data_IF_722818269126
#
_entry.id   IF_722818269126
#
_cell.length_a   1.000
_cell.length_b   1.000
_cell.length_c   1.000
_cell.angle_alpha   90.00
_cell.angle_beta   90.00
_cell.angle_gamma   90.00
#
_symmetry.space_group_name_H-M   'P 1'
#
loop_
_entity.id
_entity.type
_entity.pdbx_description
1 polymer ?
#
# COMPACT_ATOMS: atom_id res chain seq x y z
N UNK A 1 19.46 -24.14 17.89
CA UNK A 1 20.12 -23.64 16.10
C UNK A 1 21.16 -22.52 16.69
N UNK A 2 22.68 -22.80 16.12
CA UNK A 2 23.69 -21.98 16.43
C UNK A 2 23.74 -20.54 15.72
N UNK A 3 24.17 -19.81 16.21
CA UNK A 3 24.68 -18.15 15.33
C UNK A 3 25.28 -18.81 13.82
N UNK A 4 26.15 -19.92 13.88
CA UNK A 4 26.71 -20.86 12.71
C UNK A 4 25.99 -21.07 11.77
N UNK A 5 25.06 -21.65 11.86
CA UNK A 5 24.25 -22.89 11.41
C UNK A 5 23.61 -21.38 10.89
N UNK A 6 22.85 -20.51 11.53
CA UNK A 6 22.54 -19.57 10.78
C UNK A 6 22.85 -18.58 9.91
N UNK A 7 24.13 -18.42 9.90
CA UNK A 7 25.17 -17.84 9.18
C UNK A 7 24.90 -18.73 7.82
N UNK A 8 25.44 -20.02 8.52
CA UNK A 8 25.89 -20.76 7.01
C UNK A 8 24.61 -21.15 6.04
N UNK A 9 23.70 -20.90 6.89
CA UNK A 9 22.04 -21.25 5.98
C UNK A 9 21.73 -19.89 5.27
N UNK A 10 22.05 -18.74 5.72
CA UNK A 10 22.18 -17.11 5.33
C UNK A 10 23.10 -16.91 4.16
N UNK A 11 24.52 -17.65 3.96
CA UNK A 11 25.79 -17.32 3.34
C UNK A 11 25.20 -17.23 1.91
N UNK A 12 24.71 -17.95 1.10
CA UNK A 12 23.96 -17.71 -0.41
C UNK A 12 23.28 -16.22 -0.43
N UNK A 13 22.20 -16.29 0.19
CA UNK A 13 21.45 -15.09 0.42
C UNK A 13 21.96 -13.89 0.83
N UNK A 14 22.95 -13.63 1.41
CA UNK A 14 23.79 -12.36 2.41
C UNK A 14 24.56 -12.31 0.94
N UNK A 15 25.22 -13.08 0.37
CA UNK A 15 26.48 -13.25 -0.67
C UNK A 15 25.50 -12.74 -2.37
N UNK A 16 24.22 -12.97 -2.50
CA UNK A 16 23.53 -12.45 -3.82
C UNK A 16 23.08 -11.49 -3.35
N UNK A 17 22.52 -11.07 -1.87
CA UNK A 17 22.49 -9.46 -2.25
C UNK A 17 23.44 -8.79 -2.05
N UNK A 18 24.75 -9.09 -1.29
CA UNK A 18 25.82 -7.92 -0.92
C UNK A 18 26.47 -7.97 -2.47
N UNK A 19 26.43 -9.13 -3.42
CA UNK A 19 26.55 -8.74 -4.87
C UNK A 19 25.28 -7.98 -5.73
N UNK A 20 24.44 -8.22 -5.38
CA UNK A 20 23.42 -7.44 -6.17
C UNK A 20 23.64 -5.63 -6.05
N UNK A 21 24.16 -5.39 -4.88
CA UNK A 21 24.06 -4.12 -4.42
C UNK A 21 25.22 -3.49 -4.96
N UNK A 22 26.22 -3.99 -5.08
CA UNK A 22 27.54 -3.82 -5.74
C UNK A 22 27.03 -4.23 -7.19
N UNK A 23 26.40 -4.92 -7.69
CA UNK A 23 26.17 -4.79 -9.09
C UNK A 23 25.43 -3.55 -9.23
N UNK A 24 23.98 -3.00 -8.79
CA UNK A 24 23.52 -1.49 -8.69
C UNK A 24 24.61 -0.40 -8.40
N UNK A 25 25.63 -0.37 -7.47
CA UNK A 25 26.68 0.20 -7.28
C UNK A 25 27.60 0.36 -8.39
N UNK A 26 28.15 -0.58 -8.91
CA UNK A 26 28.95 -0.60 -10.61
C UNK A 26 28.08 -0.28 -11.61
N UNK A 27 27.02 -0.50 -11.69
CA UNK A 27 26.16 0.15 -12.80
C UNK A 27 26.07 1.65 -12.66
N UNK A 28 25.82 2.42 -11.39
CA UNK A 28 25.72 3.56 -11.03
C UNK A 28 26.81 4.45 -10.85
N UNK A 29 28.15 3.60 -10.66
CA UNK A 29 29.31 4.40 -11.04
C UNK A 29 29.78 4.03 -12.25
N UNK A 30 29.83 2.72 -13.35
CA UNK A 30 29.67 2.71 -14.89
C UNK A 30 28.59 4.13 -15.52
N UNK A 31 27.49 4.69 -14.98
CA UNK A 31 26.85 5.66 -15.75
C UNK A 31 27.15 6.81 -15.41
N UNK A 32 28.62 7.20 -14.56
CA UNK A 32 29.10 8.49 -14.18
C UNK A 32 27.90 9.55 -13.50
N UNK A 33 26.92 8.89 -12.84
CA UNK A 33 25.51 9.58 -12.47
C UNK A 33 26.30 9.83 -10.73
N UNK A 34 26.02 11.15 -10.57
CA UNK A 34 26.73 11.58 -9.32
C UNK A 34 25.44 11.35 -8.19
N UNK A 35 25.56 10.45 -7.85
CA UNK A 35 24.71 10.18 -6.86
C UNK A 35 24.28 10.94 -5.66
N UNK A 36 25.23 11.76 -4.98
CA UNK A 36 24.65 13.12 -4.44
C UNK A 36 23.83 14.02 -4.79
N UNK A 37 23.74 14.17 -6.34
CA UNK A 37 22.53 14.90 -6.65
C UNK A 37 21.55 14.23 -7.29
N UNK A 38 21.12 12.72 -6.98
CA UNK A 38 20.26 11.81 -7.01
C UNK A 38 19.25 11.54 -5.53
N UNK A 39 19.57 11.28 -4.90
CA UNK A 39 20.07 11.65 -3.36
C UNK A 39 19.64 12.07 -2.27
N UNK A 40 18.65 13.34 -2.41
CA UNK A 40 18.69 14.54 -1.82
C UNK A 40 17.69 14.32 -0.95
N UNK A 41 17.53 14.90 0.50
CA UNK A 41 16.10 15.35 1.16
C UNK A 41 14.76 15.35 0.15
N UNK A 42 14.90 15.76 -0.59
CA UNK A 42 14.03 15.91 -1.61
C UNK A 42 13.58 14.52 -2.12
N UNK A 43 14.64 13.75 -3.08
CA UNK A 43 14.12 12.50 -3.42
C UNK A 43 13.48 11.53 -1.72
N UNK A 44 14.02 11.63 -0.93
CA UNK A 44 13.74 10.75 0.27
C UNK A 44 12.36 11.30 0.33
N UNK A 45 11.80 12.73 0.85
CA UNK A 45 10.35 13.26 0.99
C UNK A 45 9.40 12.81 0.00
N UNK A 46 9.75 12.47 -1.17
CA UNK A 46 9.00 12.20 -2.46
C UNK A 46 9.06 10.55 -2.28
N UNK A 47 9.88 9.98 -1.74
CA UNK A 47 9.49 8.71 -2.07
C UNK A 47 8.84 7.62 -0.77
N UNK A 48 8.94 9.03 0.47
CA UNK A 48 7.86 8.71 1.28
C UNK A 48 6.58 9.29 0.68
N UNK A 49 6.42 10.16 0.47
CA UNK A 49 5.06 10.44 -0.08
C UNK A 49 4.26 8.92 -1.49
N UNK A 50 5.42 8.75 -2.18
CA UNK A 50 4.85 7.44 -3.09
C UNK A 50 4.88 6.63 -2.24
N UNK A 51 5.23 5.84 -1.69
CA UNK A 51 5.40 5.06 -0.61
C UNK A 51 3.79 4.48 0.35
N UNK A 52 3.68 5.98 0.68
CA UNK A 52 2.19 5.75 1.99
C UNK A 52 1.25 5.30 0.96
N UNK A 53 0.46 5.77 -0.20
CA UNK A 53 -0.63 4.73 -0.57
C UNK A 53 -0.33 3.33 -0.60
N UNK A 54 0.97 2.67 -1.04
CA UNK A 54 1.84 1.33 -1.40
C UNK A 54 1.29 0.62 0.46
N UNK A 55 2.31 1.49 1.08
CA UNK A 55 1.94 0.96 2.57
C UNK A 55 0.61 0.89 3.02
N UNK A 56 -0.05 1.76 3.13
CA UNK A 56 -1.73 1.28 3.39
C UNK A 56 -2.50 0.41 3.08
N UNK A 57 -2.51 0.37 1.68
CA UNK A 57 -3.03 -0.77 0.75
C UNK A 57 -2.20 -2.25 1.46
N UNK A 58 -1.19 -2.30 1.63
CA UNK A 58 -0.06 -3.86 2.05
C UNK A 58 -0.85 -4.25 3.18
N UNK A 59 -0.72 -3.03 4.19
CA UNK A 59 -1.18 -2.84 5.72
C UNK A 59 -2.61 -3.56 5.49
N UNK A 60 -3.59 -2.73 4.99
CA UNK A 60 -4.83 -3.46 4.71
C UNK A 60 -4.99 -5.60 4.00
N UNK A 61 -4.37 -5.63 3.09
CA UNK A 61 -4.14 -6.88 2.23
C UNK A 61 -3.69 -7.33 3.53
N UNK A 62 -2.35 -7.43 4.33
CA UNK A 62 -1.69 -8.81 4.96
C UNK A 62 -2.84 -8.69 6.33
N UNK A 63 -3.92 -7.75 6.67
CA UNK A 63 -5.04 -8.62 7.76
C UNK A 63 -5.79 -9.17 7.37
N UNK A 64 -6.45 -8.78 6.17
CA UNK A 64 -7.30 -9.70 5.32
C UNK A 64 -6.53 -11.39 4.95
N UNK A 65 -5.35 -11.29 4.49
CA UNK A 65 -4.39 -12.62 4.37
C UNK A 65 -4.33 -13.08 5.90
N UNK A 66 -3.92 -12.53 6.52
CA UNK A 66 -3.71 -13.20 8.05
C UNK A 66 -5.24 -13.52 8.86
N UNK A 67 -5.97 -12.96 8.36
CA UNK A 67 -7.62 -13.69 8.78
C UNK A 67 -7.89 -14.80 8.00
N UNK A 68 -7.13 -15.28 7.23
CA UNK A 68 -7.61 -16.46 6.21
C UNK A 68 -8.40 -16.18 4.99
N UNK A 69 -8.31 -15.08 4.47
CA UNK A 69 -9.20 -14.11 3.61
C UNK A 69 -8.67 -13.68 2.66
N UNK A 70 -8.14 -14.11 1.04
CA UNK A 70 -7.01 -13.56 0.64
C UNK A 70 -7.50 -12.17 -0.56
N UNK A 71 -7.51 -10.94 -0.57
CA UNK A 71 -7.76 -9.85 -0.93
C UNK A 71 -7.00 -9.22 -2.15
N UNK A 72 -7.50 -9.62 -3.80
CA UNK A 72 -7.10 -9.05 -4.59
C UNK A 72 -7.26 -7.89 -5.04
N UNK A 73 -8.44 -7.48 -4.85
CA UNK A 73 -9.15 -6.20 -4.63
C UNK A 73 -8.38 -5.25 -4.25
N UNK A 74 -7.82 -5.09 -3.41
CA UNK A 74 -6.48 -4.05 -3.48
C UNK A 74 -6.58 -2.98 -4.45
N UNK A 75 -6.15 -2.97 -5.78
CA UNK A 75 -6.19 -1.96 -6.65
C UNK A 75 -7.44 -1.39 -6.67
N UNK A 76 -8.66 -2.48 -7.10
CA UNK A 76 -10.18 -1.85 -7.21
C UNK A 76 -10.51 -0.56 -6.61
N UNK A 77 -10.34 -1.38 -4.85
CA UNK A 77 -10.42 -0.34 -3.75
C UNK A 77 -9.38 0.93 -3.47
N UNK A 78 -8.66 0.86 -4.26
CA UNK A 78 -7.61 2.16 -4.24
C UNK A 78 -7.94 3.39 -5.11
N UNK A 79 -8.53 2.83 -6.71
CA UNK A 79 -9.25 3.25 -7.32
C UNK A 79 -10.64 3.88 -6.99
N UNK A 80 -11.78 3.16 -6.24
CA UNK A 80 -12.74 3.50 -5.55
C UNK A 80 -12.25 4.75 -4.78
N UNK A 81 -11.03 4.21 -3.68
CA UNK A 81 -11.06 5.64 -2.50
C UNK A 81 -10.51 7.04 -3.48
N UNK A 82 -9.45 6.90 -4.60
CA UNK A 82 -9.31 8.05 -5.55
C UNK A 82 -10.21 8.82 -5.71
N UNK A 83 -11.20 8.11 -6.43
CA UNK A 83 -12.57 8.65 -7.46
C UNK A 83 -13.17 9.21 -6.32
N UNK A 84 -13.52 8.55 -5.20
CA UNK A 84 -14.00 9.01 -4.35
C UNK A 84 -14.16 10.29 -3.46
N UNK A 85 -12.87 10.22 -3.44
CA UNK A 85 -12.32 11.38 -2.98
C UNK A 85 -12.01 12.58 -3.26
N UNK A 86 -11.89 12.22 -4.86
CA UNK A 86 -12.04 13.81 -5.96
C UNK A 86 -13.26 13.96 -6.28
N UNK A 87 -14.55 13.16 -6.39
CA UNK A 87 -15.77 13.57 -6.05
C UNK A 87 -16.40 14.48 -5.15
N UNK A 88 -15.95 13.73 -4.08
CA UNK A 88 -16.45 14.51 -2.51
C UNK A 88 -15.70 15.66 -2.26
N UNK A 89 -14.72 15.55 -2.56
CA UNK A 89 -13.57 17.23 -2.49
C UNK A 89 -14.28 18.38 -3.47
N UNK A 90 -14.73 17.91 -4.66
CA UNK A 90 -15.35 18.80 -5.75
C UNK A 90 -16.79 19.29 -5.46
N UNK A 91 -17.43 18.58 -4.88
CA UNK A 91 -19.08 18.32 -4.65
C UNK A 91 -19.43 19.10 -3.27
N UNK A 92 -18.08 19.42 -2.22
CA UNK A 92 -17.91 19.65 -1.27
C UNK A 92 -17.33 21.38 -1.02
N UNK A 93 -16.43 21.76 -1.85
CA UNK A 93 -15.51 23.20 -2.01
C UNK A 93 -15.74 23.58 -3.78
N UNK A 94 -15.76 22.57 -4.28
CA UNK A 94 -15.36 22.96 -6.03
C UNK A 94 -14.15 23.51 -6.05
N UNK A 95 -14.38 24.40 -7.31
CA UNK A 95 -12.95 25.50 -6.86
C UNK A 95 -12.22 26.39 -6.56
N UNK A 96 -13.29 26.49 -4.71
CA UNK A 96 -12.67 27.29 -3.75
C UNK A 96 -12.29 26.00 -2.93
N UNK A 97 -12.29 24.62 -2.90
CA UNK A 97 -12.00 23.49 -2.19
C UNK A 97 -10.84 23.84 -0.84
N UNK A 98 -11.10 23.50 0.15
CA UNK A 98 -10.41 24.12 1.20
C UNK A 98 -9.52 23.09 1.89
N UNK A 99 -8.52 22.95 2.61
CA UNK A 99 -7.54 21.90 3.24
C UNK A 99 -8.66 21.33 4.20
N UNK A 100 -9.36 21.51 4.73
CA UNK A 100 -10.74 21.23 5.70
C UNK A 100 -11.38 20.77 4.67
N UNK A 101 -12.06 20.85 3.27
CA UNK A 101 -12.74 20.04 2.42
C UNK A 101 -11.85 18.78 2.31
N UNK A 102 -10.93 19.09 1.57
CA UNK A 102 -9.97 17.61 1.21
C UNK A 102 -9.72 16.70 2.40
N UNK A 103 -9.91 16.68 3.87
CA UNK A 103 -9.85 15.82 5.26
C UNK A 103 -11.07 15.29 4.79
N UNK A 104 -12.57 16.33 5.08
CA UNK A 104 -13.56 15.49 4.97
C UNK A 104 -13.65 14.71 3.65
N UNK A 105 -13.47 15.44 2.62
CA UNK A 105 -13.50 14.04 1.37
C UNK A 105 -12.49 12.87 1.49
N UNK A 106 -11.33 12.69 2.38
CA UNK A 106 -10.83 11.94 2.06
C UNK A 106 -11.55 10.64 3.16
N UNK A 107 -12.03 11.25 4.59
CA UNK A 107 -13.12 10.48 5.26
C UNK A 107 -13.97 9.69 4.65
N UNK A 108 -15.04 10.91 3.52
CA UNK A 108 -15.85 10.40 3.06
C UNK A 108 -15.67 9.24 2.34
N UNK A 109 -14.57 9.22 1.57
CA UNK A 109 -14.15 8.37 0.97
C UNK A 109 -13.57 7.28 1.48
N UNK A 110 -13.41 6.84 2.86
CA UNK A 110 -13.04 5.85 3.36
C UNK A 110 -14.39 5.10 4.14
N UNK A 111 -15.47 6.13 4.37
CA UNK A 111 -16.57 5.40 4.62
C UNK A 111 -17.33 5.11 3.46
N UNK A 112 -16.63 5.29 2.64
CA UNK A 112 -17.59 4.89 1.15
C UNK A 112 -16.65 3.56 0.68
N UNK A 113 -15.34 3.02 1.16
CA UNK A 113 -14.43 2.08 1.07
C UNK A 113 -15.07 0.94 1.79
N UNK A 114 -15.57 1.55 3.09
CA UNK A 114 -16.34 0.51 4.47
C UNK A 114 -17.18 -0.01 3.29
N UNK A 115 -18.34 0.76 3.11
CA UNK A 115 -19.08 -0.35 2.32
C UNK A 115 -19.10 -1.12 1.34
N UNK A 116 -17.90 -0.26 0.41
CA UNK A 116 -17.71 -1.58 -0.66
C UNK A 116 -16.74 -3.15 -0.17
N UNK A 117 -15.99 -2.61 1.10
CA UNK A 117 -15.22 -3.91 1.58
C UNK A 117 -16.36 -4.47 2.41
N UNK A 118 -17.47 -3.85 3.06
CA UNK A 118 -18.68 -4.52 3.57
C UNK A 118 -19.23 -5.73 2.51
N UNK A 119 -19.62 -4.86 0.98
CA UNK A 119 -19.69 -5.61 0.38
C UNK A 119 -19.34 -6.95 -0.42
N UNK A 120 -18.05 -6.44 -0.25
CA UNK A 120 -17.14 -7.52 -1.07
C UNK A 120 -16.54 -8.57 0.26
N UNK A 121 -16.62 -8.46 1.93
CA UNK A 121 -16.73 -9.47 2.69
C UNK A 121 -18.02 -10.51 2.59
N UNK A 122 -19.23 -9.89 2.20
CA UNK A 122 -20.17 -10.70 2.07
C UNK A 122 -20.12 -11.92 1.35
N UNK A 123 -19.34 -11.33 -0.06
CA UNK A 123 -19.32 -11.79 -1.35
C UNK A 123 -18.44 -13.14 -0.67
N UNK A 124 -17.34 -12.80 0.12
CA UNK A 124 -16.00 -14.29 -0.06
C UNK A 124 -16.19 -14.72 1.08
N UNK A 125 -16.88 -14.11 2.74
CA UNK A 125 -16.94 -15.18 3.34
C UNK A 125 -18.41 -15.79 3.65
N UNK A 126 -19.91 -14.94 3.07
CA UNK A 126 -21.40 -15.96 3.35
C UNK A 126 -21.82 -16.28 2.30
N UNK A 127 -21.05 -15.81 0.63
CA UNK A 127 -21.21 -16.61 -0.54
C UNK A 127 -20.29 -17.57 -0.94
N UNK A 128 -18.94 -17.51 -0.68
CA UNK A 128 -18.34 -18.25 -0.43
C UNK A 128 -17.25 -18.31 -1.77
N UNK A 129 -17.50 -16.96 -2.51
CA UNK A 129 -17.44 -16.26 -3.95
C UNK A 129 -15.69 -17.24 -4.05
N UNK A 130 -15.07 -17.25 -4.93
CA UNK A 130 -13.80 -17.61 -5.46
C UNK A 130 -13.18 -16.47 -5.06
N UNK A 131 -12.15 -16.00 -4.40
CA UNK A 131 -11.45 -15.06 -3.75
C UNK A 131 -10.82 -14.09 -4.93
N UNK A 132 -10.21 -14.93 -5.66
CA UNK A 132 -9.42 -14.25 -6.91
C UNK A 132 -10.47 -13.61 -7.94
N UNK A 133 -11.54 -14.36 -7.81
CA UNK A 133 -12.78 -13.75 -8.99
C UNK A 133 -13.33 -12.63 -8.49
N UNK A 134 -13.57 -12.47 -7.40
CA UNK A 134 -14.10 -11.73 -6.84
C UNK A 134 -13.41 -10.73 -6.38
N UNK A 135 -12.20 -10.90 -6.51
CA UNK A 135 -11.06 -9.52 -6.34
C UNK A 135 -10.78 -9.03 -7.85
N UNK A 136 -10.88 -9.53 -8.63
CA UNK A 136 -10.65 -9.45 -10.08
C UNK A 136 -11.83 -8.36 -10.72
N UNK A 137 -12.72 -9.14 -9.85
CA UNK A 137 -14.28 -7.99 -10.04
C UNK A 137 -14.27 -6.80 -9.52
N UNK A 138 -13.86 -6.77 -8.47
CA UNK A 138 -13.58 -5.40 -7.91
C UNK A 138 -12.61 -4.66 -8.71
N UNK A 139 -11.71 -5.34 -9.17
CA UNK A 139 -10.68 -4.38 -10.14
C UNK A 139 -10.85 -3.71 -10.90
N UNK A 140 -11.74 -4.80 -11.93
CA UNK A 140 -12.03 -4.43 -13.52
C UNK A 140 -13.82 -3.20 -12.91
N UNK A 141 -14.50 -3.34 -11.83
CA UNK A 141 -14.96 -2.37 -11.63
C UNK A 141 -14.58 -1.00 -11.08
N UNK A 142 -13.50 -1.17 -10.33
CA UNK A 142 -12.90 0.08 -10.15
C UNK A 142 -12.53 -0.07 -11.17
N UNK A 143 -11.66 0.40 -12.35
CA UNK A 143 -11.06 0.48 -13.84
C UNK A 143 -12.80 1.06 -14.42
N UNK A 144 -13.70 0.47 -14.23
CA UNK A 144 -14.86 0.96 -14.77
C UNK A 144 -15.86 2.23 -14.25
N UNK A 145 -15.69 2.41 -12.61
CA UNK A 145 -16.35 2.93 -12.18
C UNK A 145 -15.46 4.21 -11.44
N UNK A 146 -14.19 4.54 -11.72
CA UNK A 146 -13.39 5.66 -11.29
C UNK A 146 -13.91 6.86 -12.68
N UNK A 147 -13.28 6.58 -13.96
CA UNK A 147 -13.85 6.87 -14.90
C UNK A 147 -15.00 7.73 -15.63
N UNK A 148 -16.00 6.97 -14.86
CA UNK A 148 -16.88 6.83 -15.02
C UNK A 148 -17.95 8.36 -14.07
N UNK A 149 -17.07 7.86 -12.96
CA UNK A 149 -17.61 8.85 -12.08
C UNK A 149 -17.04 10.65 -12.37
N UNK A 150 -15.99 10.56 -12.88
CA UNK A 150 -15.00 11.80 -13.51
C UNK A 150 -15.72 12.33 -14.61
N UNK A 151 -16.17 11.62 -15.85
CA UNK A 151 -17.05 11.92 -16.70
C UNK A 151 -18.21 12.33 -16.58
N UNK A 152 -18.83 11.95 -15.35
CA UNK A 152 -20.13 12.42 -14.66
C UNK A 152 -20.16 13.80 -14.08
N UNK A 153 -19.36 13.68 -13.40
CA UNK A 153 -18.98 15.16 -12.59
C UNK A 153 -18.39 16.21 -13.20
N UNK A 154 -17.74 15.91 -14.28
CA UNK A 154 -16.55 16.89 -15.14
C UNK A 154 -16.87 16.56 -16.44
N UNK A 155 -17.02 16.19 -17.34
CA UNK A 155 -17.47 15.65 -18.34
C UNK A 155 -16.23 15.19 -19.18
N UNK A 156 -15.63 14.66 -18.23
CA UNK A 156 -13.74 14.16 -18.98
C UNK A 156 -13.44 12.97 -18.08
N UNK A 157 -12.85 11.79 -18.56
CA UNK A 157 -12.22 11.16 -17.57
C UNK A 157 -10.95 11.46 -16.15
N UNK A 158 -10.78 12.74 -16.38
CA UNK A 158 -9.32 13.26 -15.78
C UNK A 158 -10.67 14.27 -14.84
N UNK A 159 -10.34 14.83 -13.60
CA UNK A 159 -10.29 16.11 -12.51
C UNK A 159 -10.06 16.55 -13.53
N UNK A 160 -10.35 18.36 -13.24
CA UNK A 160 -9.57 19.42 -13.08
C UNK A 160 -8.63 19.54 -11.87
N UNK A 161 -7.49 20.51 -11.81
CA UNK A 161 -6.61 20.51 -10.82
C UNK A 161 -7.63 20.93 -9.05
N UNK A 162 -7.60 19.66 -8.41
CA UNK A 162 -8.27 19.86 -6.86
C UNK A 162 -7.05 20.30 -5.90
N UNK A 163 -7.96 20.66 -4.53
CA UNK A 163 -6.57 20.67 -3.53
C UNK A 163 -5.68 19.96 -3.07
N UNK A 164 -4.52 19.82 -3.08
CA UNK A 164 -3.58 18.96 -2.62
C UNK A 164 -3.29 19.25 -1.40
N UNK A 165 -2.69 18.17 -0.89
CA UNK A 165 -2.71 18.05 0.86
C UNK A 165 -1.09 19.14 1.27
N UNK A 166 -1.62 19.87 1.85
CA UNK A 166 -0.41 21.05 2.24
C UNK A 166 0.84 20.40 3.28
N UNK A 167 2.01 20.08 3.56
CA UNK A 167 3.16 19.90 4.17
C UNK A 167 2.49 20.69 5.47
N UNK A 168 2.42 20.12 5.91
CA UNK A 168 2.47 20.28 8.15
C UNK A 168 4.52 20.24 8.32
N UNK A 169 4.59 21.61 8.79
CA UNK A 169 4.94 21.50 9.47
C UNK A 169 5.16 21.61 11.23
N UNK A 170 6.04 20.43 12.11
CA UNK A 170 5.67 20.46 13.22
C UNK A 170 7.24 21.43 14.02
N UNK A 171 6.61 22.53 14.66
CA UNK A 171 7.77 23.59 15.52
C UNK A 171 9.01 22.73 16.23
N UNK A 172 9.84 23.30 16.32
CA UNK A 172 10.75 22.77 17.04
C UNK A 172 11.39 21.36 16.57
N UNK A 173 10.84 20.52 15.91
CA UNK A 173 11.23 19.12 15.65
C UNK A 173 11.98 19.32 14.10
N UNK A 174 10.82 20.53 13.05
CA UNK A 174 11.56 20.52 11.82
C UNK A 174 12.97 21.29 12.06
N UNK A 175 13.24 21.19 12.57
CA UNK A 175 14.85 22.31 12.89
C UNK A 175 15.85 21.11 13.01
N UNK A 176 15.41 19.78 13.33
CA UNK A 176 16.23 18.97 13.06
C UNK A 176 17.35 18.27 11.74
N UNK A 177 18.51 18.86 12.01
CA UNK A 177 19.37 18.47 10.54
C UNK A 177 18.71 17.04 10.04
N UNK A 178 18.62 16.75 8.36
CA UNK A 178 18.18 15.72 7.87
C UNK A 178 16.73 14.69 8.25
N UNK A 179 16.36 14.82 9.28
CA UNK A 179 15.01 14.28 10.05
C UNK A 179 13.93 15.34 10.35
N UNK A 180 14.82 16.33 10.49
CA UNK A 180 13.05 17.64 10.29
C UNK A 180 12.55 17.63 9.04
N UNK A 181 13.13 17.55 7.65
CA UNK A 181 12.49 17.89 6.91
C UNK A 181 11.96 17.00 6.03
N UNK A 182 12.30 15.73 6.81
CA UNK A 182 11.89 13.86 5.98
C UNK A 182 10.61 13.56 6.69
N UNK A 183 10.43 14.24 8.06
CA UNK A 183 9.54 13.37 9.21
C UNK A 183 8.88 14.14 9.85
N UNK A 184 8.85 15.73 9.84
CA UNK A 184 8.63 16.77 10.31
C UNK A 184 8.39 18.20 9.73
N UNK A 185 8.27 18.26 8.62
CA UNK A 185 7.91 18.99 7.43
C UNK A 185 7.83 18.34 5.97
N UNK A 186 6.88 17.49 6.54
CA UNK A 186 5.96 16.58 5.22
C UNK A 186 4.59 16.65 5.13
N UNK A 187 4.20 15.62 4.47
CA UNK A 187 2.43 15.47 4.73
C UNK A 187 2.48 15.09 5.60
N UNK A 188 1.21 15.82 5.85
CA UNK A 188 0.52 14.53 7.66
C UNK A 188 -0.28 13.49 7.18
N UNK A 189 -0.35 13.44 5.68
CA UNK A 189 -0.71 11.63 5.35
C UNK A 189 0.33 10.72 5.53
N UNK A 190 1.91 11.16 5.15
CA UNK A 190 2.83 10.41 5.39
C UNK A 190 2.90 10.24 6.94
N UNK A 191 2.49 11.15 8.02
CA UNK A 191 2.89 10.68 9.54
C UNK A 191 1.68 10.21 9.62
N UNK A 192 0.71 10.24 9.30
CA UNK A 192 -0.47 9.40 9.63
C UNK A 192 -0.35 7.86 9.62
N UNK A 193 0.41 7.81 7.95
CA UNK A 193 1.09 6.55 7.76
C UNK A 193 1.73 5.24 8.37
N UNK A 194 2.89 6.36 9.06
CA UNK A 194 3.83 5.82 9.45
C UNK A 194 3.07 5.30 11.27
N UNK A 195 2.28 5.77 11.95
CA UNK A 195 0.89 5.75 12.84
C UNK A 195 0.35 4.50 12.76
N UNK A 196 -0.02 4.46 11.71
CA UNK A 196 -1.36 3.48 10.87
C UNK A 196 -0.51 2.06 11.45
N UNK A 197 0.57 2.57 10.76
CA UNK A 197 1.78 0.99 10.30
C UNK A 197 2.26 0.84 11.81
N UNK A 198 2.44 1.46 12.62
CA UNK A 198 2.86 1.52 14.49
C UNK A 198 1.72 0.71 15.02
N UNK A 199 0.45 1.68 14.42
CA UNK A 199 -0.68 0.99 15.36
C UNK A 199 -1.41 -0.31 15.23
N UNK A 200 -1.19 -0.52 13.71
CA UNK A 200 -1.18 -1.44 12.88
C UNK A 200 -0.68 -3.31 13.35
N UNK A 201 1.05 -2.58 13.79
CA UNK A 201 2.16 -3.52 14.31
C UNK A 201 1.73 -3.98 16.00
N UNK A 202 1.22 -2.74 16.73
CA UNK A 202 0.49 -3.02 17.86
C UNK A 202 -0.71 -3.92 17.65
N UNK A 203 -1.80 -3.26 17.31
CA UNK A 203 -2.86 -4.32 17.30
C UNK A 203 -2.66 -5.67 17.00
N UNK A 204 -1.91 -5.96 15.94
CA UNK A 204 -1.75 -7.47 15.31
C UNK A 204 -0.95 -8.61 16.42
N UNK A 205 0.34 -7.99 17.03
CA UNK A 205 1.18 -8.76 18.00
C UNK A 205 0.91 -8.43 19.48
N UNK A 206 -0.09 -7.66 19.70
CA UNK A 206 -0.02 -7.10 21.18
C UNK A 206 -1.13 -6.94 21.67
N UNK A 207 -2.32 -7.54 21.17
CA UNK A 207 -3.73 -7.18 21.49
C UNK A 207 -4.51 -8.74 21.00
N UNK A 208 -5.40 -8.86 22.00
CA UNK A 208 -6.53 -10.16 21.55
C UNK A 208 -6.82 -10.14 20.08
N UNK A 209 -7.20 -9.30 19.68
CA UNK A 209 -7.53 -9.37 18.70
C UNK A 209 -7.01 -9.50 17.13
N UNK A 210 -5.71 -9.00 17.26
CA UNK A 210 -4.43 -9.78 16.59
C UNK A 210 -3.88 -10.91 16.36
N UNK A 211 -4.07 -12.02 17.92
CA UNK A 211 -4.21 -13.06 17.87
C UNK A 211 -5.36 -14.01 17.44
N UNK A 212 -6.74 -13.28 17.53
CA UNK A 212 -7.67 -14.02 16.47
C UNK A 212 -7.63 -13.54 15.77
N UNK A 213 -6.70 -12.75 15.07
CA UNK A 213 -7.00 -12.76 13.28
C UNK A 213 -5.75 -13.27 13.02
N UNK A 214 -5.03 -14.06 13.38
CA UNK A 214 -3.52 -14.75 13.14
C UNK A 214 -4.43 -16.55 13.40
N UNK A 215 -5.06 -16.14 14.61
CA UNK A 215 -5.68 -18.02 14.74
C UNK A 215 -6.99 -17.95 13.64
N UNK A 216 -7.14 -17.02 13.16
CA UNK A 216 -8.28 -17.16 11.90
C UNK A 216 -8.16 -17.88 10.34
N UNK A 217 -6.61 -17.50 10.58
CA UNK A 217 -5.43 -17.96 9.37
C UNK A 217 -5.13 -19.17 9.46
N UNK A 218 -4.49 -19.24 10.81
CA UNK A 218 -3.48 -20.48 10.93
C UNK A 218 -4.07 -22.03 11.30
N UNK A 219 -5.35 -21.53 12.26
CA UNK A 219 -6.38 -22.51 12.34
C UNK A 219 -7.37 -22.10 12.63
N UNK A 220 -8.94 -22.31 12.35
CA UNK A 220 -9.94 -21.98 12.33
C UNK A 220 -10.66 -22.44 13.68
N UNK A 221 -10.92 -23.48 13.60
CA UNK A 221 -10.94 -24.80 14.56
C UNK A 221 -10.65 -24.48 16.00
N UNK A 222 -9.45 -23.97 16.18
CA UNK A 222 -8.88 -24.15 17.26
C UNK A 222 -9.79 -22.99 18.10
N UNK A 223 -9.51 -21.79 16.90
CA UNK A 223 -9.99 -20.82 17.24
C UNK A 223 -11.63 -20.24 18.23
N UNK A 224 -12.35 -21.08 17.12
CA UNK A 224 -13.85 -21.38 16.95
C UNK A 224 -13.94 -22.73 18.57
N UNK A 225 -13.14 -23.31 18.88
CA UNK A 225 -13.62 -24.20 19.99
C UNK A 225 -12.77 -23.04 21.01
N UNK A 226 -12.37 -22.39 20.93
CA UNK A 226 -12.08 -20.99 22.13
C UNK A 226 -12.71 -20.09 22.71
N UNK A 227 -14.09 -20.32 21.59
CA UNK A 227 -15.53 -19.30 21.92
C UNK A 227 -15.39 -18.20 20.94
N UNK A 228 -14.59 -18.19 19.92
CA UNK A 228 -14.40 -17.01 19.20
C UNK A 228 -15.11 -16.88 17.73
N UNK A 229 -15.89 -16.34 17.58
CA UNK A 229 -16.28 -16.18 16.37
C UNK A 229 -15.52 -15.63 14.98
N UNK A 230 -15.16 -17.05 14.32
CA UNK A 230 -14.07 -16.97 13.09
C UNK A 230 -14.66 -15.55 12.25
N UNK A 231 -15.73 -16.43 11.91
CA UNK A 231 -16.95 -15.34 10.44
C UNK A 231 -16.56 -13.62 10.75
N UNK A 232 -16.76 -13.51 12.26
CA UNK A 232 -17.24 -12.39 12.38
C UNK A 232 -15.30 -11.52 12.65
N UNK A 233 -14.65 -12.81 12.49
CA UNK A 233 -13.18 -12.05 12.69
C UNK A 233 -12.74 -12.07 11.52
N UNK A 234 -12.95 -12.42 10.41
CA UNK A 234 -12.73 -12.84 9.00
C UNK A 234 -13.65 -11.30 8.42
N UNK A 235 -14.56 -11.04 8.40
CA UNK A 235 -15.52 -9.74 8.17
C UNK A 235 -14.25 -8.59 8.87
N UNK A 236 -14.23 -8.49 10.15
CA UNK A 236 -13.49 -7.48 10.25
C UNK A 236 -12.44 -7.27 9.91
N UNK A 237 -11.69 -8.22 9.18
CA UNK A 237 -10.29 -8.25 8.56
C UNK A 237 -9.98 -7.61 7.21
N UNK A 238 -11.46 -8.23 6.36
CA UNK A 238 -11.81 -7.63 5.12
C UNK A 238 -12.22 -6.12 4.76
N UNK A 239 -12.96 -6.13 5.53
CA UNK A 239 -13.89 -4.29 5.58
C UNK A 239 -12.19 -3.58 6.30
N UNK A 240 -11.70 -3.91 7.22
CA UNK A 240 -10.02 -2.79 7.43
C UNK A 240 -9.61 -2.98 5.65
N UNK A 241 -9.64 -3.76 5.10
CA UNK A 241 -8.73 -4.29 4.62
C UNK A 241 -8.90 -3.44 3.44
N UNK A 242 -10.03 -3.30 3.08
CA UNK A 242 -10.62 -2.26 2.09
C UNK A 242 -10.49 -1.40 2.42
N UNK A 243 -10.94 -0.67 3.52
CA UNK A 243 -10.96 0.57 3.96
C UNK A 243 -9.37 0.92 4.07
N UNK A 244 -8.74 0.11 4.57
CA UNK A 244 -7.26 0.69 4.41
C UNK A 244 -6.97 0.88 3.30
N UNK A 245 -6.78 0.01 1.87
CA UNK A 245 -6.30 0.49 0.62
C UNK A 245 -7.44 1.55 -0.38
N UNK A 246 -8.55 1.74 0.47
CA UNK A 246 -10.18 3.04 -0.13
C UNK A 246 -8.94 4.37 0.38
N UNK A 247 -8.59 4.36 2.19
CA UNK A 247 -6.96 5.33 2.21
C UNK A 247 -6.36 5.55 1.59
N UNK A 248 -5.49 4.27 1.17
CA UNK A 248 -4.30 4.31 0.62
C UNK A 248 -4.46 4.96 -1.00
N UNK A 249 -5.53 5.11 -1.60
CA UNK A 249 -6.24 5.80 -2.97
C UNK A 249 -6.76 7.04 -2.54
N UNK A 250 -7.14 7.52 -1.30
CA UNK A 250 -7.86 8.99 -1.08
C UNK A 250 -6.44 9.65 -0.99
N UNK A 251 -5.74 9.12 -0.30
CA UNK A 251 -3.77 9.67 -0.33
C UNK A 251 -3.16 10.15 -0.93
N UNK A 252 -3.42 9.06 -2.44
CA UNK A 252 -2.71 9.15 -3.74
C UNK A 252 -3.20 10.34 -4.49
N UNK A 253 -4.79 10.85 -4.19
CA UNK A 253 -5.64 11.85 -4.96
C UNK A 253 -5.00 13.03 -4.15
N UNK A 254 -5.09 12.86 -3.05
CA UNK A 254 -4.75 14.30 -1.96
C UNK A 254 -3.23 14.54 -2.49
N UNK A 255 -2.00 14.00 -2.37
CA UNK A 255 -0.99 14.06 -2.67
C UNK A 255 -0.85 14.71 -4.43
N UNK A 256 -1.68 14.29 -5.03
CA UNK A 256 -1.54 14.54 -6.91
C UNK A 256 -2.43 15.48 -7.17
N UNK A 257 -3.28 15.84 -6.39
CA UNK A 257 -3.88 17.29 -6.69
C UNK A 257 -5.25 16.56 -7.73
N UNK A 258 -5.26 15.78 -8.26
CA UNK A 258 -6.21 15.84 -9.33
C UNK A 258 -6.29 14.09 -9.78
N UNK A 259 -7.63 13.70 -9.89
CA UNK A 259 -7.53 12.65 -10.70
C UNK A 259 -7.62 12.59 -12.01
N UNK A 260 -6.91 11.06 -12.15
CA UNK A 260 -6.60 10.91 -13.74
C UNK A 260 -6.95 8.90 -13.95
N UNK A 261 -8.22 9.15 -14.86
CA UNK A 261 -9.00 8.26 -15.08
C UNK A 261 -8.85 7.44 -16.57
N UNK A 262 -7.43 8.01 -17.03
CA UNK A 262 -7.42 7.49 -17.73
C UNK A 262 -6.26 6.31 -17.63
N UNK A 263 -5.91 4.88 -19.14
CA UNK A 263 -5.04 4.04 -18.65
C UNK A 263 -5.76 3.27 -17.34
N UNK A 264 -4.66 2.56 -16.93
CA UNK A 264 -4.61 2.08 -15.46
C UNK A 264 -5.06 2.70 -14.39
N UNK A 265 -5.63 4.09 -14.58
CA UNK A 265 -5.80 5.33 -13.33
C UNK A 265 -4.98 5.58 -12.89
N UNK A 266 -4.83 6.83 -12.37
CA UNK A 266 -3.88 7.50 -11.17
C UNK A 266 -3.11 6.09 -10.17
N UNK A 267 -4.10 5.29 -9.47
CA UNK A 267 -3.21 4.21 -8.87
C UNK A 267 -2.30 3.61 -9.66
N UNK A 268 -2.56 2.73 -10.85
CA UNK A 268 -1.70 2.63 -11.89
C UNK A 268 -0.53 1.08 -11.33
N UNK A 269 -1.18 -0.22 -10.71
CA UNK A 269 -0.53 -1.16 -9.93
C UNK A 269 -0.02 -0.87 -8.39
N UNK A 270 -0.57 0.14 -7.82
CA UNK A 270 0.22 0.03 -6.70
C UNK A 270 -0.71 -0.57 -5.63
N UNK A 271 -1.79 -0.50 -5.72
CA UNK A 271 -2.38 -2.22 -5.30
C UNK A 271 -1.69 -3.68 -5.11
N UNK A 272 -1.32 -4.29 -6.39
CA UNK A 272 -0.40 -5.16 -6.57
C UNK A 272 0.41 -4.86 -5.97
N UNK A 273 1.08 -3.88 -6.03
CA UNK A 273 2.43 -3.98 -5.40
C UNK A 273 2.62 -3.48 -4.02
N UNK A 274 1.89 -3.54 -3.09
CA UNK A 274 0.94 -3.43 -2.06
C UNK A 274 0.45 -4.98 -1.49
N UNK A 275 0.26 -5.89 -2.33
CA UNK A 275 0.30 -7.23 -2.00
C UNK A 275 1.98 -7.67 -1.76
N UNK A 276 2.27 -7.76 -3.04
CA UNK A 276 4.46 -7.95 -2.87
C UNK A 276 4.86 -7.28 -1.69
N UNK A 277 4.34 -6.08 -1.23
CA UNK A 277 4.96 -5.19 -0.15
C UNK A 277 5.15 -5.98 1.13
N UNK A 278 3.41 -6.63 1.59
CA UNK A 278 3.66 -7.46 2.62
C UNK A 278 3.79 -8.83 2.35
N UNK A 279 4.03 -9.29 1.51
CA UNK A 279 4.95 -10.41 1.30
C UNK A 279 6.30 -10.56 1.56
N UNK A 280 7.17 -9.65 0.91
CA UNK A 280 8.49 -8.93 1.36
C UNK A 280 8.37 -8.64 2.78
N UNK A 281 7.73 -8.07 3.31
CA UNK A 281 7.40 -7.85 4.84
C UNK A 281 6.99 -8.72 5.85
N UNK A 282 7.02 -9.99 5.04
CA UNK A 282 6.80 -11.40 5.53
C UNK A 282 5.14 -11.49 6.97
N UNK A 283 4.29 -10.79 5.86
CA UNK A 283 3.27 -10.39 6.69
C UNK A 283 3.16 -9.46 8.59
N UNK A 284 4.37 -8.48 8.16
CA UNK A 284 4.65 -7.99 9.35
C UNK A 284 4.44 -6.67 8.63
N UNK A 285 3.33 -5.31 9.72
CA UNK A 285 2.87 -3.86 9.02
C UNK A 285 4.48 -3.35 9.19
N UNK A 286 4.78 -3.38 9.75
CA UNK A 286 6.27 -2.08 9.99
C UNK A 286 6.92 -2.93 8.55
N UNK A 287 7.32 -4.38 8.66
CA UNK A 287 7.99 -4.75 7.12
C UNK A 287 7.36 -4.05 6.06
N UNK A 288 6.03 -4.27 5.57
CA UNK A 288 5.38 -4.02 4.72
C UNK A 288 5.64 -2.69 4.46
N UNK A 289 5.37 -1.49 5.42
CA UNK A 289 5.13 -0.10 5.47
C UNK A 289 6.95 -0.10 4.71
N UNK A 290 8.35 -0.74 5.18
CA UNK A 290 9.72 -0.32 4.73
C UNK A 290 9.93 -1.31 3.58
N UNK A 291 9.14 -2.03 2.85
CA UNK A 291 8.88 -2.66 1.81
C UNK A 291 8.34 -1.72 0.34
N UNK A 292 7.43 -1.19 1.17
CA UNK A 292 6.41 -0.12 0.08
C UNK A 292 7.03 1.07 0.06
N UNK A 293 7.83 1.68 1.47
CA UNK A 293 9.01 2.88 1.32
C UNK A 293 10.30 2.50 0.19
N UNK A 294 10.90 0.75 -0.34
CA UNK A 294 11.65 0.48 -1.20
C UNK A 294 10.96 0.59 -2.60
N UNK A 295 9.66 0.33 -2.55
CA UNK A 295 9.08 0.13 -3.97
C UNK A 295 8.75 1.68 -4.75
N UNK A 296 8.53 3.01 -3.00
CA UNK A 296 8.25 4.19 -3.76
C UNK A 296 9.55 4.99 -3.99
N UNK A 297 10.54 4.63 -3.26
CA UNK A 297 12.06 4.67 -3.67
C UNK A 297 12.03 4.19 -5.14
N UNK A 298 12.59 3.21 -5.81
CA UNK A 298 12.07 2.92 -6.85
C UNK A 298 10.92 3.36 -7.82
N UNK A 299 10.22 4.20 -7.90
CA UNK A 299 9.29 4.81 -8.45
C UNK A 299 9.73 6.39 -8.85
N UNK A 300 10.01 6.48 -7.11
CA UNK A 300 10.97 8.41 -7.36
C UNK A 300 12.11 8.33 -8.38
N UNK A 301 12.87 7.15 -8.04
CA UNK A 301 14.38 7.13 -8.84
C UNK A 301 13.79 6.77 -10.42
N UNK A 302 13.13 6.02 -10.73
CA UNK A 302 13.20 6.69 -12.10
C UNK A 302 12.81 8.09 -12.57
N UNK A 303 11.57 8.53 -11.80
CA UNK A 303 11.48 10.54 -11.77
C UNK A 303 12.63 10.92 -12.16
N UNK A 304 13.85 10.76 -11.07
CA UNK A 304 14.64 11.07 -10.88
C UNK A 304 15.98 11.01 -12.13
N UNK A 305 15.87 10.07 -12.37
CA UNK A 305 16.52 9.76 -13.55
C UNK A 305 16.22 10.65 -15.17
N UNK A 306 14.80 10.56 -15.12
CA UNK A 306 14.23 11.24 -16.13
C UNK A 306 14.42 12.56 -16.04
N UNK A 307 14.59 13.30 -14.89
CA UNK A 307 14.95 14.66 -14.69
C UNK A 307 16.16 14.83 -14.51
N UNK A 308 17.01 13.95 -14.44
CA UNK A 308 18.76 14.55 -14.32
C UNK A 308 19.22 14.37 -15.85
N UNK A 309 18.39 14.07 -16.92
CA UNK A 309 18.83 13.90 -18.38
C UNK A 309 19.46 12.66 -18.34
N UNK A 310 19.69 11.62 -17.42
CA UNK A 310 20.07 10.28 -18.05
C UNK A 310 19.64 9.62 -19.22
N UNK A 311 19.56 9.56 -20.35
CA UNK A 311 19.49 8.98 -21.33
C UNK A 311 19.07 7.74 -21.65
N UNK A 312 18.33 7.26 -20.17
CA UNK A 312 18.27 5.58 -20.38
C UNK A 312 16.87 5.16 -21.23
N UNK A 313 16.42 4.75 -22.16
CA UNK A 313 15.30 4.28 -22.42
C UNK A 313 14.11 3.93 -21.28
N UNK A 314 12.67 4.75 -21.33
CA UNK A 314 12.25 4.58 -20.10
C UNK A 314 11.46 3.07 -20.13
N UNK A 315 11.36 2.57 -20.98
CA UNK A 315 11.39 0.83 -21.17
C UNK A 315 12.09 0.30 -19.93
N UNK A 316 13.29 0.40 -19.78
CA UNK A 316 14.62 -0.21 -19.03
C UNK A 316 13.76 0.45 -17.51
N UNK A 317 13.57 1.95 -17.69
CA UNK A 317 13.52 2.39 -16.08
C UNK A 317 12.26 2.06 -15.76
N UNK A 318 11.36 1.93 -16.44
CA UNK A 318 9.93 1.25 -16.07
C UNK A 318 10.51 -0.28 -15.15
N UNK A 319 11.31 -0.89 -15.95
CA UNK A 319 11.62 -2.35 -15.18
C UNK A 319 12.25 -2.34 -14.23
N UNK A 320 12.32 -1.19 -13.36
CA UNK A 320 13.60 -1.21 -12.22
C UNK A 320 12.40 -2.13 -10.92
N UNK A 321 11.02 -1.06 -10.68
CA UNK A 321 10.14 -1.96 -9.58
C UNK A 321 10.40 -3.39 -9.77
N UNK A 322 9.85 -4.12 -10.59
CA UNK A 322 9.72 -5.47 -11.01
C UNK A 322 11.12 -6.19 -11.26
N UNK A 323 12.52 -5.53 -11.46
CA UNK A 323 13.41 -6.27 -11.73
C UNK A 323 13.75 -6.36 -9.66
N UNK A 324 13.45 -5.19 -8.66
CA UNK A 324 13.16 -5.33 -7.71
C UNK A 324 12.96 -6.56 -6.76
N UNK A 325 11.52 -6.46 -7.50
CA UNK A 325 10.89 -7.46 -6.92
C UNK A 325 11.09 -9.10 -6.86
N UNK A 326 12.08 -9.22 -8.53
CA UNK A 326 12.29 -10.69 -8.38
C UNK A 326 13.39 -10.64 -7.66
N UNK A 327 14.66 -9.63 -7.60
CA UNK A 327 16.09 -9.55 -6.82
C UNK A 327 15.51 -9.88 -5.33
N UNK A 328 14.42 -9.29 -4.92
CA UNK A 328 14.18 -9.68 -3.29
C UNK A 328 13.49 -10.99 -3.55
N UNK A 329 12.78 -11.56 -4.14
CA UNK A 329 11.99 -12.88 -3.99
C UNK A 329 13.58 -14.00 -4.19
N UNK A 330 14.40 -13.38 -4.55
CA UNK A 330 15.27 -14.66 -4.62
C UNK A 330 16.22 -14.79 -3.55
N UNK A 331 16.23 -13.63 -2.84
CA UNK A 331 17.01 -13.38 -1.96
C UNK A 331 16.92 -13.40 -0.24
N UNK A 332 15.03 -13.34 -0.66
CA UNK A 332 14.12 -13.21 0.86
C UNK A 332 12.95 -14.57 0.39
N UNK A 333 13.48 -15.09 -0.29
CA UNK A 333 12.21 -16.07 -0.85
C UNK A 333 11.17 -17.51 0.56
N UNK A 334 11.35 -16.86 1.36
CA UNK A 334 10.52 -17.67 2.18
C UNK A 334 9.50 -17.08 3.42
N UNK A 335 8.95 -16.75 2.30
CA UNK A 335 7.29 -16.14 3.07
C UNK A 335 6.13 -17.08 3.76
N UNK A 336 5.97 -17.16 5.18
CA UNK A 336 5.35 -17.94 5.72
C UNK A 336 4.06 -17.76 4.97
N UNK A 337 3.05 -17.84 4.40
CA UNK A 337 1.48 -18.27 4.05
C UNK A 337 0.74 -18.38 5.36
N UNK A 338 -0.75 -17.91 6.03
CA UNK A 338 -1.14 -18.46 6.65
C UNK A 338 -1.71 -19.83 6.25
N UNK A 339 -1.89 -21.26 7.14
CA UNK A 339 -2.53 -22.26 6.38
C UNK A 339 -3.75 -21.93 6.19
N UNK A 340 -4.58 -21.75 6.80
CA UNK A 340 -5.96 -21.61 5.71
C UNK A 340 -6.52 -20.48 4.96
N UNK A 341 -5.48 -19.62 3.94
CA UNK A 341 -5.82 -18.62 3.38
C UNK A 341 -5.92 -19.28 1.94
N UNK A 342 -7.23 -18.95 1.57
CA UNK A 342 -8.22 -19.21 0.76
C UNK A 342 -9.15 -20.27 1.17
N UNK A 343 -8.82 -20.85 2.26
CA UNK A 343 -10.09 -21.90 2.86
C UNK A 343 -11.65 -20.92 3.06
N UNK A 344 -12.99 -21.81 2.77
CA UNK A 344 -14.16 -21.83 3.44
C UNK A 344 -13.79 -22.14 4.63
N UNK A 345 -14.64 -21.77 5.59
CA UNK A 345 -14.98 -22.40 6.88
C UNK A 345 -16.46 -22.17 7.03
N UNK A 346 -16.54 -23.41 7.83
CA UNK A 346 -18.21 -23.49 8.39
C UNK A 346 -18.11 -23.96 9.95
N UNK A 347 -18.40 -22.98 10.64
CA UNK A 347 -18.33 -23.48 12.17
C UNK A 347 -19.33 -24.80 12.12
N UNK A 348 -18.95 -25.67 12.67
CA UNK A 348 -19.65 -26.91 13.33
C UNK A 348 -20.88 -26.40 14.71
N UNK A 349 -21.82 -25.96 14.13
CA UNK A 349 -22.99 -25.15 15.20
C UNK A 349 -23.55 -26.68 16.04
#
# INVERSE_FOLDING_TARGET
MSVADYAARNRFRLGSAVALVAIAVLAVALLDVPLGDIVTIGFVERSLRAATPIALAAIGGLYAEKSGVFNIGLEGFMIFGAANAAAAVWLIGGDSATQGDLWLAILAAVAISLVYAAIFAVLLIRYEADQIVAGLAVWFLGLGFGPFTAVIIWGNRNSPGLVGIDALTVPGLAGIPVLGPILFNTSPLVMLTAVLAVAAWVVLYRTKYGYWIQAAGENPEALDTAGVNVTRVRYAAVIFSGAMAGLGGAVLLAHAGSFTGTGDTMVNGRGWIGIVAYLFGNYNPLGAAAAALLFGGLDMLQIQFQTAGIDLPNRLVNLFPYAAVIVVLTVWGSTRMPSAVGETYESEE
#
